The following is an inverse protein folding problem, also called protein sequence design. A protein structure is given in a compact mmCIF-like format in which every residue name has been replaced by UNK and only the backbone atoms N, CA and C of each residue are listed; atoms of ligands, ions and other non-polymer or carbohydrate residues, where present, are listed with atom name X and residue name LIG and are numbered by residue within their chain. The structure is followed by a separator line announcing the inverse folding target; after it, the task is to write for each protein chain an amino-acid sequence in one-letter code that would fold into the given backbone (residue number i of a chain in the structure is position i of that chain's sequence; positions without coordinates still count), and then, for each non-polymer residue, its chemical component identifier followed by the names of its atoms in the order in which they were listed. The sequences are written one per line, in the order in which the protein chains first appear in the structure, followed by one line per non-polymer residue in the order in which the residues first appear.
data_IF_206653788598
#
_entry.id   IF_206653788598
#
_cell.length_a   1.000
_cell.length_b   1.000
_cell.length_c   1.000
_cell.angle_alpha   90.00
_cell.angle_beta   90.00
_cell.angle_gamma   90.00
#
_symmetry.space_group_name_H-M   'P 1'
#
loop_
_entity.id
_entity.type
_entity.pdbx_description
1 polymer ?
#
# COMPACT_ATOMS: atom_id res chain seq x y z
N UNK A 1 9.72 16.93 -20.52
CA UNK A 1 9.41 15.67 -19.32
C UNK A 1 10.66 16.09 -18.70
N UNK A 2 11.28 15.74 -17.11
CA UNK A 2 12.27 16.40 -16.73
C UNK A 2 12.06 14.46 -16.00
N UNK A 3 13.40 13.87 -16.31
CA UNK A 3 13.45 12.61 -15.27
C UNK A 3 14.35 12.70 -14.57
N UNK A 4 13.82 11.64 -13.28
CA UNK A 4 14.77 11.51 -12.28
C UNK A 4 14.99 12.71 -11.31
N UNK A 5 14.27 14.21 -11.77
CA UNK A 5 14.28 15.16 -10.97
C UNK A 5 13.69 15.04 -8.90
N UNK A 6 15.11 14.86 -8.33
CA UNK A 6 14.29 14.78 -7.11
C UNK A 6 13.71 15.52 -6.04
N UNK A 7 12.01 16.15 -6.07
CA UNK A 7 12.03 17.68 -5.72
C UNK A 7 12.17 17.64 -3.76
N UNK A 8 12.54 18.30 -3.29
CA UNK A 8 13.03 18.39 -1.92
C UNK A 8 12.12 19.56 -1.36
N UNK A 9 11.71 20.79 -1.60
CA UNK A 9 10.21 21.64 -1.43
C UNK A 9 9.06 21.67 -2.40
N UNK A 10 8.11 21.86 -1.80
CA UNK A 10 7.05 22.35 -2.76
C UNK A 10 6.45 23.27 -1.77
N UNK A 11 6.11 24.94 -1.99
CA UNK A 11 5.68 26.01 -1.89
C UNK A 11 4.18 25.96 -2.78
N UNK A 12 3.00 25.63 -2.23
CA UNK A 12 1.42 25.49 -2.89
C UNK A 12 1.02 26.05 -2.97
N UNK A 13 0.98 27.46 -1.66
CA UNK A 13 -0.54 28.03 -1.30
C UNK A 13 -0.44 29.74 -2.31
N UNK A 14 0.38 29.71 -2.57
CA UNK A 14 0.50 30.79 -3.37
C UNK A 14 -0.31 31.09 -5.27
N UNK A 15 -0.69 31.47 -6.00
CA UNK A 15 -1.10 31.85 -7.01
C UNK A 15 -0.26 30.93 -8.26
N UNK A 16 1.42 30.60 -7.89
CA UNK A 16 2.33 30.26 -8.95
C UNK A 16 2.94 29.57 -7.63
N UNK A 17 2.37 27.88 -8.16
CA UNK A 17 3.27 26.88 -7.42
C UNK A 17 4.31 27.24 -7.43
N UNK A 18 5.80 26.64 -6.58
CA UNK A 18 7.11 26.47 -7.10
C UNK A 18 7.54 24.99 -6.58
N UNK A 19 8.37 24.36 -7.65
CA UNK A 19 8.94 23.07 -6.71
C UNK A 19 10.35 23.31 -6.91
N UNK A 20 11.16 22.89 -5.60
CA UNK A 20 12.81 23.01 -5.84
C UNK A 20 13.11 21.65 -5.64
N UNK A 21 13.95 21.73 -6.94
CA UNK A 21 14.15 20.14 -6.99
C UNK A 21 16.04 19.74 -7.54
N UNK A 22 15.99 19.03 -7.36
CA UNK A 22 17.72 18.42 -7.78
C UNK A 22 17.94 18.95 -9.41
N UNK A 23 17.11 19.33 -10.18
CA UNK A 23 17.30 20.13 -11.62
C UNK A 23 17.18 21.46 -11.49
N UNK A 24 16.56 22.29 -10.73
CA UNK A 24 16.12 23.39 -10.65
C UNK A 24 15.04 23.40 -9.54
N UNK A 25 14.74 25.30 -10.15
CA UNK A 25 13.11 25.35 -10.06
C UNK A 25 12.04 25.67 -10.85
N UNK A 26 10.80 24.89 -10.59
CA UNK A 26 9.79 24.68 -11.87
C UNK A 26 9.09 25.69 -10.69
N UNK A 27 8.16 26.32 -11.76
CA UNK A 27 7.00 26.98 -11.55
C UNK A 27 5.55 27.18 -12.44
N UNK A 28 4.44 26.81 -11.92
CA UNK A 28 3.40 26.54 -12.08
C UNK A 28 2.08 27.16 -11.77
N UNK A 29 1.00 27.42 -12.41
CA UNK A 29 -0.60 27.67 -11.95
C UNK A 29 -0.72 26.46 -11.25
N UNK A 30 -0.20 25.29 -11.59
CA UNK A 30 -1.36 23.71 -10.85
C UNK A 30 -0.19 22.90 -10.68
N UNK A 31 -0.51 22.14 -9.65
CA UNK A 31 0.54 20.82 -9.54
C UNK A 31 -0.86 19.75 -9.39
N UNK A 32 -0.06 18.69 -9.82
CA UNK A 32 -0.63 17.33 -9.39
C UNK A 32 0.11 16.69 -8.91
N UNK A 33 -0.10 16.32 -7.76
CA UNK A 33 0.39 15.51 -7.07
C UNK A 33 0.15 14.14 -7.29
N UNK A 34 0.97 13.16 -7.67
CA UNK A 34 1.08 11.44 -8.33
C UNK A 34 2.15 10.59 -7.42
N UNK A 35 2.79 11.22 -5.96
CA UNK A 35 3.48 10.56 -5.44
C UNK A 35 3.33 8.53 -5.09
N UNK A 36 2.40 8.21 -4.77
CA UNK A 36 1.86 7.45 -4.84
C UNK A 36 2.18 7.04 -2.69
N UNK A 37 2.18 5.65 -2.79
CA UNK A 37 2.13 5.02 -1.97
C UNK A 37 3.02 3.34 -1.31
N UNK A 38 4.08 3.14 -0.85
CA UNK A 38 4.97 2.46 -0.52
C UNK A 38 4.34 1.71 0.30
N UNK A 39 4.31 0.09 -0.04
CA UNK A 39 4.01 -0.72 1.27
C UNK A 39 5.07 -0.75 2.57
N UNK A 40 4.62 -1.11 3.54
CA UNK A 40 4.98 -1.08 4.91
C UNK A 40 6.15 -2.27 4.63
N UNK A 41 7.04 -2.59 4.93
CA UNK A 41 7.86 -3.95 4.81
C UNK A 41 7.79 -4.51 6.28
N UNK A 42 8.05 -5.73 6.91
CA UNK A 42 8.05 -6.10 7.99
C UNK A 42 9.27 -6.14 8.87
N UNK A 43 10.42 -5.40 7.83
CA UNK A 43 11.49 -4.98 8.54
C UNK A 43 12.01 -6.14 9.07
N UNK A 44 12.09 -7.44 8.21
CA UNK A 44 13.36 -8.74 8.55
C UNK A 44 14.08 -8.56 7.67
N UNK A 45 15.18 -8.89 8.00
CA UNK A 45 16.60 -9.46 7.66
C UNK A 45 16.29 -10.08 5.82
N UNK A 46 16.60 -9.27 4.60
CA UNK A 46 17.03 -10.08 3.43
C UNK A 46 15.30 -10.21 2.60
N UNK A 47 14.26 -9.20 3.26
CA UNK A 47 13.15 -9.10 2.62
C UNK A 47 13.32 -8.61 1.27
N UNK A 48 13.83 -7.58 1.34
CA UNK A 48 13.85 -6.31 0.45
C UNK A 48 14.55 -7.84 -1.10
N UNK A 49 15.49 -8.60 -0.76
CA UNK A 49 15.98 -9.20 -1.60
C UNK A 49 15.37 -10.15 -2.27
N UNK A 50 13.88 -10.72 -1.71
CA UNK A 50 12.98 -11.71 -1.82
C UNK A 50 12.03 -11.33 -2.59
N UNK A 51 11.67 -9.95 -2.66
CA UNK A 51 10.63 -9.39 -3.43
C UNK A 51 10.58 -9.78 -4.77
N UNK A 52 9.47 -10.59 -4.97
CA UNK A 52 9.44 -11.63 -6.40
C UNK A 52 9.74 -12.70 -6.32
N UNK A 53 10.42 -12.71 -5.49
CA UNK A 53 11.36 -14.37 -5.13
C UNK A 53 10.51 -15.16 -4.14
N UNK A 54 9.06 -14.46 -3.74
CA UNK A 54 8.44 -15.22 -2.79
C UNK A 54 7.79 -14.52 -2.02
N UNK A 55 8.35 -13.14 -1.87
CA UNK A 55 7.86 -12.17 -1.13
C UNK A 55 6.76 -11.13 -2.26
N UNK A 56 5.83 -10.51 -1.49
CA UNK A 56 5.40 -9.65 -2.35
C UNK A 56 3.95 -8.85 -1.20
N UNK A 57 3.79 -8.02 -1.56
CA UNK A 57 2.74 -6.69 -1.21
C UNK A 57 1.34 -6.55 -1.39
N UNK A 58 0.85 -7.24 -2.84
CA UNK A 58 -0.41 -7.42 -2.89
C UNK A 58 -0.85 -8.79 -3.73
N UNK A 59 -1.68 -9.66 -3.22
CA UNK A 59 -2.04 -10.18 -3.34
C UNK A 59 -3.13 -10.65 -5.19
N UNK A 60 -3.72 -9.72 -5.36
CA UNK A 60 -4.68 -9.24 -6.68
C UNK A 60 -3.39 -9.14 -7.92
N UNK A 61 -2.23 -8.46 -7.91
CA UNK A 61 -1.53 -8.98 -8.58
C UNK A 61 -0.47 -9.85 -8.53
N UNK A 62 -0.25 -10.50 -7.28
CA UNK A 62 0.65 -11.54 -7.45
C UNK A 62 0.26 -12.74 -7.19
N UNK A 63 -1.00 -13.05 -6.95
CA UNK A 63 -1.46 -14.54 -5.92
C UNK A 63 -2.05 -15.16 -7.14
N UNK A 64 -1.85 -15.24 -8.35
CA UNK A 64 -1.80 -16.27 -9.59
C UNK A 64 -1.07 -17.34 -9.65
N UNK A 65 0.18 -16.93 -9.77
CA UNK A 65 1.37 -18.57 -9.45
C UNK A 65 1.30 -19.05 -7.81
N UNK A 66 0.51 -19.12 -7.61
CA UNK A 66 0.69 -19.75 -5.70
C UNK A 66 -0.67 -20.42 -6.32
N UNK A 67 -1.62 -21.16 -7.06
CA UNK A 67 -2.30 -21.94 -7.28
C UNK A 67 -2.02 -23.29 -6.98
N UNK A 68 -2.67 -23.62 -5.58
CA UNK A 68 -2.26 -25.26 -5.50
C UNK A 68 -1.14 -24.98 -4.32
N UNK A 69 -0.35 -23.98 -4.27
CA UNK A 69 0.41 -23.74 -3.51
C UNK A 69 0.28 -22.96 -1.85
N UNK A 70 1.12 -23.34 -0.86
CA UNK A 70 0.64 -23.07 0.60
C UNK A 70 1.54 -21.60 0.40
N UNK A 71 0.45 -21.02 1.06
CA UNK A 71 1.04 -18.88 1.07
C UNK A 71 0.48 -18.45 2.71
N UNK A 72 1.46 -17.54 3.24
CA UNK A 72 1.06 -16.75 4.26
C UNK A 72 0.87 -15.34 3.80
N UNK A 73 -0.18 -14.78 4.61
CA UNK A 73 -0.54 -13.30 4.60
C UNK A 73 -0.37 -12.97 5.78
N UNK A 74 0.40 -11.58 6.54
CA UNK A 74 0.70 -11.12 7.40
C UNK A 74 0.04 -9.83 7.72
N UNK A 75 -0.42 -10.01 8.69
CA UNK A 75 -1.71 -8.51 9.03
C UNK A 75 -3.12 -9.00 9.54
N UNK A 76 -3.93 -8.43 9.74
CA UNK A 76 -5.11 -8.54 10.66
C UNK A 76 -5.83 -7.48 10.33
N UNK A 77 -5.45 -6.24 9.28
CA UNK A 77 -6.97 -5.59 9.11
C UNK A 77 -7.56 -5.80 7.58
N UNK A 78 -8.33 -4.85 6.99
CA UNK A 78 -8.97 -4.97 5.89
C UNK A 78 -8.16 -5.55 4.98
N UNK A 79 -7.01 -5.18 4.86
CA UNK A 79 -5.78 -5.20 3.50
C UNK A 79 -5.87 -6.69 3.70
N UNK A 80 -5.30 -7.43 4.74
CA UNK A 80 -4.92 -8.52 4.64
C UNK A 80 -5.94 -9.54 4.68
N UNK A 81 -6.89 -9.30 5.52
CA UNK A 81 -8.43 -9.98 4.82
C UNK A 81 -8.83 -10.22 3.79
N UNK A 82 -8.63 -9.03 2.27
CA UNK A 82 -9.18 -8.60 1.87
C UNK A 82 -8.02 -9.63 0.47
N UNK A 83 -6.90 -10.28 1.10
CA UNK A 83 -5.62 -10.40 0.45
C UNK A 83 -5.79 -11.38 0.48
N UNK A 84 -6.14 -12.68 1.80
CA UNK A 84 -6.05 -13.79 2.25
C UNK A 84 -7.37 -14.59 1.72
N UNK A 85 -8.60 -13.76 1.38
CA UNK A 85 -10.02 -14.24 1.05
C UNK A 85 -10.17 -14.79 -0.80
N UNK A 86 -9.01 -13.66 -1.78
CA UNK A 86 -8.62 -14.24 -3.22
C UNK A 86 -8.08 -15.37 -2.96
N UNK A 87 -6.83 -15.80 -2.06
CA UNK A 87 -6.28 -16.45 -1.92
C UNK A 87 -6.43 -17.90 -1.69
N UNK A 88 -7.62 -17.38 -0.71
CA UNK A 88 -8.01 -18.93 -0.36
C UNK A 88 -8.46 -19.99 -1.48
N UNK A 89 -9.20 -19.48 -2.59
CA UNK A 89 -10.12 -19.72 -3.30
C UNK A 89 -9.14 -20.45 -4.58
N UNK A 90 -7.49 -20.16 -4.30
CA UNK A 90 -7.00 -20.60 -5.40
C UNK A 90 -5.62 -21.28 -4.58
N UNK A 91 -5.21 -21.60 -3.44
CA UNK A 91 -4.24 -22.05 -2.98
C UNK A 91 -4.69 -22.99 -2.13
N UNK A 92 -3.51 -24.09 -1.88
CA UNK A 92 -4.05 -24.85 -1.54
C UNK A 92 -4.21 -24.52 0.51
N UNK A 93 -3.04 -23.86 1.16
CA UNK A 93 -3.14 -23.49 2.20
C UNK A 93 -3.52 -22.29 2.82
N UNK A 94 -3.01 -21.18 3.17
CA UNK A 94 -3.35 -19.93 3.69
C UNK A 94 -2.92 -19.79 5.21
N UNK A 95 -2.10 -19.11 5.33
CA UNK A 95 -1.16 -18.98 7.12
C UNK A 95 -1.98 -17.56 7.09
N UNK A 96 -2.92 -17.49 7.80
CA UNK A 96 -3.02 -15.59 8.24
C UNK A 96 -2.63 -15.27 9.71
N UNK A 97 -1.49 -14.74 9.31
CA UNK A 97 -0.61 -14.07 10.60
C UNK A 97 -0.66 -13.08 10.99
N UNK A 98 -0.97 -13.06 12.38
CA UNK A 98 -1.63 -11.84 13.36
C UNK A 98 -1.35 -11.65 14.54
N UNK A 99 -0.51 -10.31 15.12
CA UNK A 99 0.26 -10.28 15.85
C UNK A 99 -1.10 -9.77 17.59
N UNK A 100 -2.27 -10.24 17.17
CA UNK A 100 -3.48 -10.39 17.81
C UNK A 100 -4.06 -11.68 18.03
N UNK A 101 -5.18 -11.84 19.01
CA UNK A 101 -5.94 -12.47 19.17
C UNK A 101 -7.22 -12.45 18.28
N UNK A 102 -7.66 -11.37 17.56
CA UNK A 102 -8.59 -11.19 16.91
C UNK A 102 -7.93 -10.48 15.83
N UNK A 103 -8.93 -10.49 13.82
CA UNK A 103 -8.72 -9.65 13.22
C UNK A 103 -9.28 -8.63 13.61
N UNK A 104 -8.24 -7.25 13.13
CA UNK A 104 -9.58 -6.09 12.95
C UNK A 104 -9.97 -4.95 12.04
N UNK A 105 -10.11 -6.34 10.74
CA UNK A 105 -11.05 -6.20 9.35
C UNK A 105 -12.11 -5.84 9.68
N UNK A 106 -12.74 -5.02 8.86
CA UNK A 106 -14.51 -5.02 9.53
C UNK A 106 -15.00 -6.44 8.87
N UNK A 107 -16.01 -6.73 10.14
CA UNK A 107 -17.20 -8.31 10.11
C UNK A 107 -17.54 -8.64 8.51
N UNK A 108 -17.41 -7.88 7.51
CA UNK A 108 -17.71 -8.84 6.02
C UNK A 108 -16.71 -9.71 6.13
N UNK A 109 -15.52 -9.69 6.57
CA UNK A 109 -14.46 -10.64 6.25
C UNK A 109 -14.18 -12.12 6.92
N UNK A 110 -15.04 -11.53 8.39
CA UNK A 110 -15.01 -12.79 9.46
C UNK A 110 -15.19 -13.79 8.71
N UNK A 111 -16.74 -14.17 8.97
CA UNK A 111 -16.88 -15.32 8.79
C UNK A 111 -16.53 -16.23 7.08
N UNK A 112 -16.30 -15.57 6.02
CA UNK A 112 -15.69 -15.90 4.91
C UNK A 112 -14.99 -16.44 5.36
N UNK A 113 -13.50 -16.19 5.61
CA UNK A 113 -12.31 -16.39 6.66
C UNK A 113 -12.14 -17.66 7.17
N UNK A 114 -13.15 -17.60 8.63
CA UNK A 114 -13.32 -18.32 9.56
C UNK A 114 -13.85 -19.55 8.81
N UNK A 115 -14.73 -20.06 8.10
CA UNK A 115 -15.63 -21.09 7.26
C UNK A 115 -14.39 -21.46 6.26
N UNK A 116 -13.74 -20.76 5.78
CA UNK A 116 -12.99 -21.39 4.67
C UNK A 116 -11.44 -22.43 5.25
N UNK A 117 -12.19 -24.10 4.86
CA UNK A 117 -11.23 -25.04 5.37
C UNK A 117 -9.63 -25.19 5.34
N UNK A 118 -9.03 -24.24 3.99
CA UNK A 118 -7.76 -24.11 4.17
C UNK A 118 -6.68 -22.64 4.40
N UNK A 119 -7.98 -22.23 5.39
CA UNK A 119 -7.28 -20.79 6.02
C UNK A 119 -7.09 -21.44 7.59
N UNK A 120 -5.51 -21.07 8.17
CA UNK A 120 -5.45 -20.84 9.23
C UNK A 120 -4.81 -19.71 9.99
N UNK A 121 -5.14 -19.62 11.13
CA UNK A 121 -5.11 -18.37 11.99
C UNK A 121 -3.93 -18.75 12.68
N UNK A 122 -2.77 -17.84 12.35
CA UNK A 122 -1.53 -17.70 13.55
C UNK A 122 -1.71 -16.76 14.10
N UNK A 123 -2.47 -17.04 15.11
CA UNK A 123 -2.61 -15.67 16.49
C UNK A 123 -1.71 -15.45 17.17
N UNK A 124 -1.24 -14.12 17.36
CA UNK A 124 -0.53 -13.77 18.71
C UNK A 124 0.71 -14.23 18.12
N UNK A 125 1.01 -13.84 16.37
CA UNK A 125 2.24 -14.59 15.83
C UNK A 125 3.09 -12.91 14.82
N UNK A 126 4.20 -12.82 15.25
CA UNK A 126 4.91 -11.80 14.53
C UNK A 126 5.85 -12.73 13.36
N UNK A 127 6.50 -12.18 12.10
CA UNK A 127 7.54 -13.08 11.47
C UNK A 127 8.95 -13.08 11.86
N UNK A 128 9.47 -13.24 12.37
CA UNK A 128 10.58 -12.96 13.15
C UNK A 128 12.11 -13.20 11.78
N UNK A 129 12.07 -14.19 11.24
CA UNK A 129 12.53 -14.22 10.08
C UNK A 129 11.65 -14.89 8.51
N UNK A 130 13.09 -14.72 7.78
CA UNK A 130 12.34 -14.94 6.01
C UNK A 130 13.25 -16.51 5.96
N UNK A 131 12.70 -17.47 5.63
CA UNK A 131 13.26 -18.76 5.27
C UNK A 131 13.65 -19.15 3.83
N UNK A 132 14.63 -19.01 3.56
CA UNK A 132 14.95 -19.35 1.58
C UNK A 132 16.38 -20.21 1.33
N UNK A 133 16.13 -20.25 0.28
CA UNK A 133 17.60 -20.49 -0.56
C UNK A 133 17.62 -19.55 -1.52
N UNK A 134 17.23 -19.91 -3.02
CA UNK A 134 16.98 -18.62 -4.17
C UNK A 134 15.59 -18.23 -3.89
N UNK A 135 14.96 -18.43 -3.23
CA UNK A 135 13.56 -18.21 -2.99
C UNK A 135 12.72 -18.40 -1.59
N UNK A 136 12.02 -17.78 -0.99
CA UNK A 136 11.37 -17.62 0.22
C UNK A 136 10.78 -19.45 0.10
N UNK A 137 11.09 -19.95 1.00
CA UNK A 137 10.95 -21.60 1.79
C UNK A 137 9.89 -21.78 2.62
N UNK A 138 10.16 -20.28 3.03
CA UNK A 138 9.15 -20.57 5.11
C UNK A 138 9.41 -19.41 5.13
N UNK A 139 8.79 -19.34 6.67
CA UNK A 139 9.13 -18.29 7.41
C UNK A 139 9.54 -19.21 8.92
N UNK A 140 9.81 -18.34 9.73
CA UNK A 140 9.83 -18.09 11.65
C UNK A 140 8.87 -17.15 11.93
N UNK A 141 8.48 -17.63 13.21
CA UNK A 141 6.97 -16.95 13.68
C UNK A 141 7.46 -17.15 14.96
N UNK A 142 7.16 -15.75 15.62
CA UNK A 142 7.53 -15.47 16.91
C UNK A 142 5.92 -15.37 17.59
N UNK A 143 5.37 -16.09 18.43
CA UNK A 143 4.35 -16.08 19.30
C UNK A 143 5.14 -14.35 20.35
N UNK A 144 3.91 -13.31 20.43
CA UNK A 144 4.04 -12.25 21.05
C UNK A 144 4.63 -12.18 22.45
N UNK A 145 3.43 -13.67 22.93
CA UNK A 145 3.16 -13.23 24.62
C UNK A 145 4.37 -14.14 25.28
N UNK A 146 4.66 -15.53 24.93
CA UNK A 146 5.93 -16.15 25.07
C UNK A 146 7.37 -15.97 24.66
N UNK A 147 7.48 -15.15 23.45
CA UNK A 147 9.02 -15.19 22.82
C UNK A 147 9.31 -16.73 21.63
N UNK A 148 7.82 -17.64 22.17
CA UNK A 148 8.43 -18.93 21.70
C UNK A 148 8.70 -18.84 19.90
N UNK A 149 9.45 -19.58 19.49
CA UNK A 149 9.40 -19.67 17.75
C UNK A 149 9.09 -21.04 17.48
N UNK A 150 8.61 -20.41 15.87
CA UNK A 150 8.49 -21.86 15.25
C UNK A 150 8.65 -21.90 13.92
N UNK A 151 8.83 -22.52 12.99
CA UNK A 151 9.00 -22.59 11.75
C UNK A 151 8.01 -23.11 11.06
N UNK A 152 6.95 -22.14 9.77
CA UNK A 152 6.17 -22.55 8.54
C UNK A 152 6.51 -22.31 7.52
N UNK A 153 6.54 -23.51 7.06
CA UNK A 153 6.76 -23.97 5.32
C UNK A 153 5.44 -22.92 4.52
N UNK A 154 5.91 -22.49 3.79
CA UNK A 154 4.98 -21.49 2.64
C UNK A 154 6.10 -21.26 1.34
N UNK A 155 5.24 -21.34 0.08
CA UNK A 155 5.79 -20.60 -1.13
C UNK A 155 5.93 -19.27 -1.59
N UNK A 156 4.80 -18.96 -0.71
CA UNK A 156 4.85 -17.23 -0.38
C UNK A 156 4.77 -16.79 0.52
N UNK A 157 5.14 -15.64 0.91
CA UNK A 157 4.24 -14.50 1.87
C UNK A 157 3.64 -12.87 1.31
N UNK A 158 2.81 -12.69 1.52
CA UNK A 158 2.17 -11.93 1.42
C UNK A 158 1.97 -10.87 2.80
N UNK A 159 2.65 -9.85 2.07
CA UNK A 159 2.63 -8.43 3.31
C UNK A 159 1.59 -7.45 3.44
N UNK A 160 0.80 -7.58 3.94
CA UNK A 160 -0.26 -6.59 4.34
C UNK A 160 -0.85 -6.01 5.49
N UNK A 161 0.16 -5.27 6.32
CA UNK A 161 0.62 -4.54 7.16
C UNK A 161 0.38 -3.27 7.37
N UNK A 162 0.08 -2.28 5.74
CA UNK A 162 -0.58 -1.12 5.75
C UNK A 162 0.75 -0.67 4.84
N UNK A 163 0.14 0.59 4.03
CA UNK A 163 1.07 1.39 3.13
C UNK A 163 1.54 2.70 4.12
N UNK A 164 2.31 3.62 3.59
CA UNK A 164 2.42 4.66 3.73
C UNK A 164 2.44 6.24 2.63
N UNK A 165 1.72 6.54 2.72
CA UNK A 165 1.43 7.63 1.30
C UNK A 165 2.74 8.20 1.29
N UNK A 166 3.31 8.83 0.40
CA UNK A 166 4.46 9.99 -0.04
C UNK A 166 4.17 10.98 0.12
N UNK A 167 3.46 11.48 1.21
CA UNK A 167 3.23 13.27 1.68
C UNK A 167 4.30 13.86 2.38
N UNK A 168 5.26 13.63 2.73
CA UNK A 168 5.85 13.93 4.15
C UNK A 168 6.36 15.33 3.15
N UNK A 169 6.53 16.22 1.80
CA UNK A 169 6.71 17.22 1.28
C UNK A 169 5.37 17.90 1.71
N UNK A 170 4.57 17.66 1.81
CA UNK A 170 3.28 18.33 1.82
C UNK A 170 2.09 18.42 3.06
N UNK A 171 2.87 18.26 3.96
CA UNK A 171 2.60 18.21 5.50
C UNK A 171 2.82 19.66 6.30
N UNK A 172 1.46 20.27 6.80
CA UNK A 172 1.33 21.63 7.11
C UNK A 172 0.39 22.52 5.98
N UNK A 173 0.57 22.07 4.81
CA UNK A 173 0.12 22.75 3.20
C UNK A 173 -0.93 21.98 2.94
N UNK A 174 -1.09 20.47 2.81
CA UNK A 174 -2.31 19.70 2.47
C UNK A 174 -3.01 19.09 3.59
N UNK A 175 -4.45 19.06 3.40
CA UNK A 175 -5.63 18.11 4.43
C UNK A 175 -5.29 16.82 4.07
N UNK A 176 -4.51 16.21 5.53
CA UNK A 176 -4.46 14.76 5.27
C UNK A 176 -5.58 13.69 6.56
N UNK A 177 -6.11 12.81 5.93
CA UNK A 177 -6.43 11.78 6.79
C UNK A 177 -5.65 11.44 7.60
N UNK A 178 -6.35 10.69 8.80
CA UNK A 178 -5.47 9.86 9.84
C UNK A 178 -4.68 8.99 9.72
N UNK A 179 -4.92 8.63 8.42
CA UNK A 179 -3.51 7.56 7.75
C UNK A 179 -2.07 8.49 6.80
N UNK A 180 -2.38 9.34 6.93
CA UNK A 180 -1.27 10.44 6.11
C UNK A 180 -1.79 10.71 4.98
N UNK A 181 -2.85 10.33 4.26
CA UNK A 181 -3.06 10.32 2.93
C UNK A 181 -4.21 11.25 2.44
N UNK A 182 -3.69 12.22 1.51
CA UNK A 182 -4.03 13.66 0.84
C UNK A 182 -5.35 13.33 0.97
N UNK A 183 -6.50 14.25 1.62
CA UNK A 183 -7.45 14.21 1.10
C UNK A 183 -8.30 15.07 -0.19
N UNK A 184 -9.29 13.87 -1.10
CA UNK A 184 -9.47 14.69 -2.15
C UNK A 184 -10.57 14.33 -2.52
N UNK A 185 -11.77 14.59 -3.34
CA UNK A 185 -12.75 14.16 -3.73
C UNK A 185 -12.45 13.80 -4.92
N UNK A 186 -13.75 13.26 -5.27
CA UNK A 186 -13.90 12.75 -7.11
C UNK A 186 -13.00 13.45 -7.71
N UNK A 187 -13.24 14.51 -7.73
CA UNK A 187 -12.90 15.83 -9.11
C UNK A 187 -11.24 15.84 -8.51
N UNK A 188 -10.51 15.24 -7.69
CA UNK A 188 -8.92 15.24 -7.59
C UNK A 188 -8.83 16.61 -6.62
N UNK A 189 -9.46 17.73 -6.78
CA UNK A 189 -9.02 18.71 -6.17
C UNK A 189 -8.61 18.56 -4.53
N UNK A 190 -7.44 19.17 -3.89
CA UNK A 190 -7.31 19.15 -2.78
C UNK A 190 -7.96 20.55 -1.99
N UNK A 191 -7.53 20.98 -0.75
CA UNK A 191 -7.65 22.02 -0.06
C UNK A 191 -7.06 23.32 -0.58
N UNK A 192 -6.25 23.02 -1.41
CA UNK A 192 -5.60 24.25 -1.93
C UNK A 192 -5.85 24.56 -3.61
N UNK A 193 -6.39 25.78 -3.69
CA UNK A 193 -7.21 25.65 -5.22
C UNK A 193 -5.69 25.29 -6.14
N UNK A 194 -5.41 24.74 -7.00
CA UNK A 194 -5.27 24.30 -8.07
C UNK A 194 -3.94 23.35 -7.70
N UNK A 195 -3.89 23.02 -6.88
CA UNK A 195 -3.54 21.65 -6.25
C UNK A 195 -4.27 20.36 -6.49
N UNK A 196 -4.31 19.53 -7.29
CA UNK A 196 -4.63 18.12 -6.98
C UNK A 196 -4.21 16.73 -6.44
N UNK A 197 -4.73 15.89 -5.82
CA UNK A 197 -3.69 14.70 -5.75
C UNK A 197 -4.38 13.57 -6.40
N UNK A 198 -3.55 12.32 -6.67
CA UNK A 198 -4.18 11.73 -7.98
C UNK A 198 -3.31 9.76 -7.31
N UNK A 199 -3.66 9.07 -7.95
CA UNK A 199 -3.74 7.56 -7.18
C UNK A 199 -3.36 7.58 -5.74
N UNK A 200 -2.49 6.77 -5.68
CA UNK A 200 -2.55 6.19 -4.13
C UNK A 200 -1.95 7.01 -2.94
N UNK A 201 -0.99 8.36 -3.21
CA UNK A 201 -1.48 9.04 -2.51
C UNK A 201 -2.71 9.61 -1.83
N UNK A 202 -3.54 9.97 -2.48
CA UNK A 202 -4.72 10.06 -2.21
C UNK A 202 -5.62 8.93 -1.41
N UNK A 203 -6.52 9.85 -0.08
CA UNK A 203 -7.50 9.26 0.53
C UNK A 203 -8.38 9.04 -0.36
N UNK A 204 -8.46 7.48 -0.74
CA UNK A 204 -9.48 6.32 -1.81
C UNK A 204 -9.76 4.93 -0.85
N UNK A 205 -10.66 4.09 -1.35
CA UNK A 205 -10.91 2.70 -0.70
C UNK A 205 -10.61 2.44 -1.63
N UNK A 206 -10.04 1.91 -3.06
CA UNK A 206 -9.44 0.83 -3.66
C UNK A 206 -8.17 1.66 -4.20
N UNK A 207 -7.03 1.17 -4.48
CA UNK A 207 -5.80 1.39 -4.97
C UNK A 207 -5.30 0.56 -5.47
N UNK A 208 -5.50 0.72 -7.09
CA UNK A 208 -4.86 0.07 -8.72
C UNK A 208 -4.53 0.91 -9.69
N UNK A 209 -3.58 0.11 -10.35
CA UNK A 209 -3.00 1.44 -11.57
C UNK A 209 -4.45 1.69 -12.37
N UNK A 210 -5.68 1.25 -12.63
CA UNK A 210 -7.04 1.59 -13.27
C UNK A 210 -7.19 2.47 -12.62
N UNK A 211 -7.29 3.04 -11.50
CA UNK A 211 -8.11 3.81 -10.24
C UNK A 211 -6.77 5.04 -10.15
N UNK A 212 -5.77 4.44 -10.23
CA UNK A 212 -4.53 5.98 -10.45
C UNK A 212 -4.55 6.51 -11.96
N UNK A 213 -5.10 5.65 -12.93
CA UNK A 213 -5.50 6.29 -14.40
C UNK A 213 -6.10 7.05 -14.50
N UNK A 214 -7.43 6.53 -13.71
CA UNK A 214 -8.74 7.15 -13.63
C UNK A 214 -9.05 8.79 -13.00
N UNK A 215 -8.05 8.43 -11.93
CA UNK A 215 -7.51 9.68 -11.12
C UNK A 215 -7.01 11.10 -11.86
N UNK A 216 -5.84 10.40 -12.66
CA UNK A 216 -4.87 11.37 -13.47
C UNK A 216 -5.53 12.04 -14.88
N UNK A 217 -6.86 11.07 -15.32
CA UNK A 217 -7.37 11.88 -16.07
C UNK A 217 -8.25 12.89 -15.97
N UNK A 218 -9.07 12.50 -14.70
CA UNK A 218 -9.92 13.68 -13.94
C UNK A 218 -8.80 15.28 -13.59
N UNK A 219 -7.87 14.67 -12.94
CA UNK A 219 -6.64 16.04 -12.66
C UNK A 219 -6.84 16.66 -14.13
N UNK A 220 -6.24 16.34 -15.29
CA UNK A 220 -6.20 17.07 -16.07
C UNK A 220 -7.17 17.61 -16.40
N UNK A 221 -8.53 17.22 -16.43
CA UNK A 221 -9.65 17.88 -16.96
C UNK A 221 -10.17 19.19 -15.96
N UNK A 222 -9.69 18.94 -15.32
CA UNK A 222 -10.07 20.24 -13.93
C UNK A 222 -8.73 20.79 -13.71
N UNK A 223 -7.85 20.70 -13.86
CA UNK A 223 -6.38 21.53 -14.31
C UNK A 223 -6.47 22.79 -15.09
N UNK A 224 -6.67 22.25 -16.54
CA UNK A 224 -7.60 22.88 -18.03
C UNK A 224 -9.12 24.06 -17.08
N UNK A 225 -9.34 23.30 -16.64
CA UNK A 225 -10.69 24.46 -16.05
C UNK A 225 -10.22 24.89 -14.89
N UNK A 226 -9.89 25.15 -14.40
CA UNK A 226 -9.00 25.48 -13.33
C UNK A 226 -8.41 27.19 -14.03
N UNK A 227 -7.52 26.42 -15.11
CA UNK A 227 -6.37 27.39 -15.96
C UNK A 227 -7.15 28.29 -16.74
N UNK A 228 -8.35 27.64 -17.32
CA UNK A 228 -9.09 28.63 -17.46
C UNK A 228 -9.90 29.83 -17.04
N UNK A 229 -10.35 29.32 -15.96
CA UNK A 229 -10.95 30.59 -14.88
C UNK A 229 -10.36 31.51 -14.46
N UNK A 230 -9.03 31.25 -14.35
CA UNK A 230 -7.82 32.01 -13.64
C UNK A 230 -6.69 32.53 -14.37
N UNK A 231 -7.10 33.06 -15.26
CA UNK A 231 -6.47 33.22 -16.43
C UNK A 231 -5.74 34.70 -16.30
#
# INVERSE_FOLDING_TARGET
VTDLAEVYKASLSDKIKTLETSEGVFQGRTVVIATGASPRPLGVPGEDTLIGKGVHYCAACDGAPYRGKTVAVVGGGNSAAADALPLSRIAQKVYLIHRRDSLRATKVYHEPLMNAPNVEFCWNSTVSALLHESRLTGLRLQDVNTGAERELACDGVFISVGRAPATELFQGDLALDKSGYIIADESTRTNLPGVFAVGDVRAKALRQVVTAVSDGAVAAHYAEEYLAENR
#
